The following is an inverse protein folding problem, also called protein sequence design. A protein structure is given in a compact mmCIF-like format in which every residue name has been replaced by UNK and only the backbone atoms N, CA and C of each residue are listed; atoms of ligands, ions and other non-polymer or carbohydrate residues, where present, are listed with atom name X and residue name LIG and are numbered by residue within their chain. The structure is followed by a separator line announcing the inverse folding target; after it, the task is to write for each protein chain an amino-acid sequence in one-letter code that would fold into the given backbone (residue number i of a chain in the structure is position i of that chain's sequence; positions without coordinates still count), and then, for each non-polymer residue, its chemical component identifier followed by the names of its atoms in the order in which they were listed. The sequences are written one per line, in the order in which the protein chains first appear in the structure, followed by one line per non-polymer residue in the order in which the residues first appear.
data_IF_908220163179
#
_entry.id   IF_908220163179
#
_cell.length_a   1.000
_cell.length_b   1.000
_cell.length_c   1.000
_cell.angle_alpha   90.00
_cell.angle_beta   90.00
_cell.angle_gamma   90.00
#
_symmetry.space_group_name_H-M   'P 1'
#
loop_
_entity.id
_entity.type
_entity.pdbx_description
1 polymer ?
#
# COMPACT_ATOMS: atom_id res chain seq x y z
N UNK A 1 22.53 14.95 -0.21
CA UNK A 1 21.44 14.20 -0.52
C UNK A 1 20.40 14.81 -0.47
N UNK A 2 19.79 14.78 -1.71
CA UNK A 2 18.70 15.78 -1.97
C UNK A 2 17.23 14.73 -1.48
N UNK A 3 16.60 14.99 -0.64
CA UNK A 3 15.38 14.81 -0.38
C UNK A 3 14.45 15.13 -1.38
N UNK A 4 13.87 13.91 -2.05
CA UNK A 4 12.88 13.95 -2.54
C UNK A 4 11.68 12.95 -2.75
N UNK A 5 10.43 13.43 -3.37
CA UNK A 5 9.30 12.57 -2.79
C UNK A 5 9.42 10.65 -2.97
N UNK A 6 10.83 10.81 -3.61
CA UNK A 6 11.24 9.10 -3.92
C UNK A 6 11.87 8.53 -2.68
N UNK A 7 12.52 9.25 -1.77
CA UNK A 7 13.09 9.38 -1.16
C UNK A 7 13.11 8.59 -0.07
N UNK A 8 12.89 7.61 1.05
CA UNK A 8 12.53 7.12 2.29
C UNK A 8 12.99 8.29 2.77
N UNK A 9 12.11 8.30 4.07
CA UNK A 9 11.54 9.77 5.30
C UNK A 9 12.10 8.83 6.12
N UNK A 10 12.68 7.61 6.25
CA UNK A 10 13.03 6.64 7.26
C UNK A 10 13.87 5.64 6.88
N UNK A 11 14.81 5.41 6.94
CA UNK A 11 15.61 4.08 6.57
C UNK A 11 15.10 2.57 7.27
N UNK A 12 15.15 2.51 8.42
CA UNK A 12 14.74 1.72 9.43
C UNK A 12 13.12 1.34 8.92
N UNK A 13 12.29 1.73 8.26
CA UNK A 13 10.81 1.81 8.07
C UNK A 13 10.84 0.42 6.98
N UNK A 14 10.37 -0.43 7.09
CA UNK A 14 10.26 -2.07 5.96
C UNK A 14 10.95 -2.88 6.33
N UNK A 15 11.27 -3.70 5.57
CA UNK A 15 11.75 -4.92 5.91
C UNK A 15 11.26 -6.29 4.91
N UNK A 16 11.88 -7.40 4.96
CA UNK A 16 11.29 -8.99 4.54
C UNK A 16 10.11 -8.85 4.73
N UNK A 17 8.87 -9.66 4.29
CA UNK A 17 7.62 -10.15 4.33
C UNK A 17 7.35 -11.68 4.19
N UNK A 18 6.48 -12.16 4.26
CA UNK A 18 6.13 -13.37 3.70
C UNK A 18 4.37 -13.78 4.29
N UNK A 19 3.94 -13.72 3.27
CA UNK A 19 2.40 -13.64 3.49
C UNK A 19 1.44 -14.34 2.60
N UNK A 20 0.44 -14.53 2.67
CA UNK A 20 -0.43 -14.94 2.17
C UNK A 20 -1.57 -14.11 1.21
N UNK A 21 -1.89 -13.77 0.05
CA UNK A 21 -2.49 -13.18 -0.32
C UNK A 21 -3.91 -13.02 -0.38
N UNK A 22 -4.97 -12.60 -1.12
CA UNK A 22 -6.26 -12.97 -1.51
C UNK A 22 -6.24 -14.32 -2.30
N UNK A 23 -5.44 -14.66 -3.32
CA UNK A 23 -5.78 -15.59 -4.22
C UNK A 23 -5.49 -17.26 -3.33
N UNK A 24 -4.91 -17.11 -1.92
CA UNK A 24 -3.84 -17.72 -1.25
C UNK A 24 -2.35 -18.04 -1.99
N UNK A 25 -2.43 -17.48 -2.86
CA UNK A 25 -0.49 -17.15 -3.21
C UNK A 25 0.32 -17.17 -1.99
N UNK A 26 1.56 -17.59 -2.10
CA UNK A 26 2.19 -16.92 -1.31
C UNK A 26 3.20 -16.11 -1.97
N UNK A 27 3.44 -14.64 -1.06
CA UNK A 27 3.78 -13.61 -1.57
C UNK A 27 4.85 -12.99 -0.43
N UNK A 28 5.74 -12.33 -1.10
CA UNK A 28 6.99 -11.51 -0.30
C UNK A 28 7.13 -10.10 -1.06
N UNK A 29 8.01 -9.16 -0.59
CA UNK A 29 8.20 -7.77 -1.04
C UNK A 29 8.58 -7.98 -2.31
N UNK A 30 9.26 -8.62 -2.92
CA UNK A 30 9.88 -8.93 -3.97
C UNK A 30 8.82 -8.83 -5.22
N UNK A 31 7.58 -9.60 -4.82
CA UNK A 31 6.59 -9.45 -5.40
C UNK A 31 5.80 -8.29 -5.81
N UNK A 32 6.11 -6.83 -5.15
CA UNK A 32 5.68 -5.93 -5.44
C UNK A 32 6.21 -5.02 -5.56
N UNK A 33 7.64 -5.42 -6.15
CA UNK A 33 8.76 -4.45 -6.50
C UNK A 33 8.85 -4.01 -7.60
N UNK A 34 9.00 -2.77 -8.02
CA UNK A 34 8.84 -1.96 -9.40
C UNK A 34 7.46 -1.05 -9.59
N UNK A 35 7.19 -0.40 -8.76
CA UNK A 35 5.56 0.20 -8.75
C UNK A 35 5.57 0.68 -7.93
N UNK A 36 5.42 1.67 -7.56
CA UNK A 36 4.82 2.51 -6.41
C UNK A 36 4.03 2.21 -5.86
N UNK A 37 4.10 1.71 -4.36
CA UNK A 37 2.73 1.30 -3.55
C UNK A 37 2.66 2.05 -2.33
N UNK A 38 1.21 2.01 -1.88
CA UNK A 38 0.56 2.52 -0.88
C UNK A 38 0.20 1.26 -0.06
N UNK A 39 0.98 1.02 1.00
CA UNK A 39 0.28 0.05 2.40
C UNK A 39 -0.53 0.25 3.25
N UNK A 40 -1.33 0.25 3.39
CA UNK A 40 -2.22 0.34 4.46
C UNK A 40 -2.35 -0.91 5.12
N UNK A 41 -2.03 -0.78 7.09
CA UNK A 41 -2.39 -1.93 7.78
C UNK A 41 -3.52 -1.58 8.56
N UNK A 42 -4.54 -2.40 8.02
CA UNK A 42 -5.99 -2.88 8.65
C UNK A 42 -6.61 -3.94 8.84
N UNK A 43 -7.99 -4.18 8.79
CA UNK A 43 -8.56 -5.72 8.85
C UNK A 43 -10.45 -5.41 8.28
N UNK A 44 -10.15 -6.89 7.88
CA UNK A 44 -12.12 -6.36 6.63
C UNK A 44 -13.04 -6.40 7.61
N UNK A 45 -13.49 -6.43 9.15
CA UNK A 45 -14.31 -6.50 9.55
C UNK A 45 -14.05 -5.10 10.59
N UNK A 46 -13.61 -3.85 10.00
CA UNK A 46 -13.99 -2.91 10.32
C UNK A 46 -15.05 -1.74 10.15
N UNK A 47 -15.72 -1.12 10.63
CA UNK A 47 -16.92 -1.09 10.13
C UNK A 47 -17.03 0.36 9.76
N UNK A 48 -15.98 0.88 10.23
CA UNK A 48 -16.10 2.75 9.89
C UNK A 48 -14.42 2.74 9.38
N UNK A 49 -13.55 2.87 10.02
CA UNK A 49 -12.11 3.82 9.56
C UNK A 49 -11.75 2.99 8.54
N UNK A 50 -11.49 1.19 8.67
CA UNK A 50 -11.01 0.97 7.17
C UNK A 50 -11.50 1.23 6.04
N UNK A 51 -13.27 1.37 6.00
CA UNK A 51 -13.70 1.52 4.32
C UNK A 51 -13.57 2.95 4.24
N UNK A 52 -13.52 3.80 4.90
CA UNK A 52 -13.56 4.91 5.21
C UNK A 52 -12.12 5.46 4.33
N UNK A 53 -10.86 4.91 4.82
CA UNK A 53 -9.55 5.17 4.34
C UNK A 53 -9.41 4.92 2.88
N UNK A 54 -9.88 3.51 2.74
CA UNK A 54 -9.59 3.48 1.12
C UNK A 54 -10.46 4.05 0.36
N UNK A 55 -11.80 4.01 0.81
CA UNK A 55 -12.35 5.26 0.18
C UNK A 55 -12.00 7.17 0.09
N UNK A 56 -11.11 7.22 0.85
CA UNK A 56 -10.11 8.54 0.81
C UNK A 56 -9.18 7.88 -0.41
N UNK A 57 -8.45 7.09 -0.11
CA UNK A 57 -7.56 6.46 -1.02
C UNK A 57 -7.86 6.56 -2.58
N UNK A 58 -9.12 5.94 -2.97
CA UNK A 58 -9.40 5.87 -3.89
C UNK A 58 -9.87 7.68 -4.65
N UNK A 59 -10.22 8.24 -3.91
CA UNK A 59 -10.52 9.71 -3.90
C UNK A 59 -9.44 10.47 -4.43
N UNK A 60 -8.03 10.45 -4.13
CA UNK A 60 -6.62 10.94 -3.68
C UNK A 60 -6.44 10.27 -5.43
N UNK A 61 -6.91 9.14 -6.12
CA UNK A 61 -6.24 8.46 -7.43
C UNK A 61 -6.97 8.56 -7.92
N UNK A 62 -7.91 9.41 -8.39
CA UNK A 62 -9.15 10.18 -9.36
C UNK A 62 -8.45 11.73 -9.43
N UNK A 63 -7.85 11.87 -8.32
CA UNK A 63 -7.20 13.43 -8.69
C UNK A 63 -5.94 13.63 -9.46
N UNK A 64 -5.39 12.65 -9.17
CA UNK A 64 -3.99 12.83 -10.08
C UNK A 64 -4.27 13.33 -11.54
N UNK A 65 -3.40 13.99 -11.92
CA UNK A 65 -3.05 14.30 -13.27
C UNK A 65 -3.16 13.32 -14.09
N UNK A 66 -3.75 13.86 -15.17
CA UNK A 66 -3.75 13.32 -16.57
C UNK A 66 -2.09 12.11 -17.03
N UNK A 67 -2.64 11.26 -17.49
CA UNK A 67 -0.77 10.85 -17.92
C UNK A 67 -0.29 9.93 -16.67
N UNK A 68 -0.51 9.93 -15.33
CA UNK A 68 -0.07 9.55 -14.40
C UNK A 68 -0.67 8.26 -13.98
N UNK A 69 0.20 7.25 -13.30
CA UNK A 69 -0.65 5.60 -12.95
C UNK A 69 -0.68 5.87 -11.48
N UNK A 70 -1.65 5.70 -10.98
CA UNK A 70 -2.15 5.24 -9.97
C UNK A 70 -1.37 4.61 -9.55
N UNK A 71 -0.83 4.68 -7.81
CA UNK A 71 0.27 3.89 -7.43
C UNK A 71 -0.63 2.25 -6.89
N UNK A 72 -0.18 1.38 -6.80
CA UNK A 72 -0.99 -0.28 -5.94
C UNK A 72 -1.14 0.12 -5.15
N UNK A 73 -2.42 -0.21 -4.38
CA UNK A 73 -2.56 -0.50 -2.82
C UNK A 73 -2.61 -1.84 -2.36
N UNK A 74 -1.97 -1.91 -1.26
CA UNK A 74 -1.64 -2.93 -0.14
C UNK A 74 -2.05 -2.45 0.55
N UNK A 75 -3.33 -4.05 1.03
CA UNK A 75 -4.14 -3.91 2.52
C UNK A 75 -3.66 -4.77 2.82
N UNK A 76 -2.45 -4.83 4.30
CA UNK A 76 -2.28 -5.65 5.06
C UNK A 76 -2.98 -6.37 6.19
N UNK A 77 -3.53 -7.06 6.51
CA UNK A 77 -4.62 -7.56 7.86
C UNK A 77 -3.98 -7.34 8.79
N UNK A 78 -3.90 -7.23 10.12
CA UNK A 78 -3.73 -6.95 11.38
C UNK A 78 -4.55 -8.01 12.11
N UNK A 79 -5.67 -8.51 11.71
CA UNK A 79 -6.49 -9.48 12.16
C UNK A 79 -6.30 -11.03 11.02
N UNK A 80 -5.62 -11.92 11.81
CA UNK A 80 -5.46 -13.26 10.94
C UNK A 80 -6.56 -13.97 10.76
#
# INVERSE_FOLDING_TARGET
MKSGCASRAYSEIGGPISLTDHTGARVTEETYKGKPTVVYFGFTYCPDVCPAALSTLGAAYRRLPEGETAPQTLLISVDP
#
